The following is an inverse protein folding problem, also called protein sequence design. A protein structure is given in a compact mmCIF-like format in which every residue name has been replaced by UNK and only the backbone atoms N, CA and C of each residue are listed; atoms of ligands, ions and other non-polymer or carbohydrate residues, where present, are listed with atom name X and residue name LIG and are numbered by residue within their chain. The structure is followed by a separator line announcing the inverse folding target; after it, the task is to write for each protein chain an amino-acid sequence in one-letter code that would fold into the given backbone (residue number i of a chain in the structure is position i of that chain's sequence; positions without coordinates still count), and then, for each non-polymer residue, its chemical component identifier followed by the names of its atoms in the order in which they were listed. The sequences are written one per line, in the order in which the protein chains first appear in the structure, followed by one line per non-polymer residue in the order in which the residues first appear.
data_IF_763099498701
#
_entry.id   IF_763099498701
#
_cell.length_a   1.000
_cell.length_b   1.000
_cell.length_c   1.000
_cell.angle_alpha   90.00
_cell.angle_beta   90.00
_cell.angle_gamma   90.00
#
_symmetry.space_group_name_H-M   'P 1'
#
loop_
_entity.id
_entity.type
_entity.pdbx_description
1 polymer ?
#
# COMPACT_ATOMS: atom_id res chain seq x y z
N UNK A 1 25.80 19.76 2.80
CA UNK A 1 24.62 20.22 1.69
C UNK A 1 25.12 18.63 1.18
N UNK A 2 24.13 17.51 0.94
CA UNK A 2 23.60 16.52 0.29
C UNK A 2 23.95 16.47 -1.16
N UNK A 3 24.26 16.32 -1.83
CA UNK A 3 24.63 16.37 -3.23
C UNK A 3 23.80 15.66 -3.66
N UNK A 4 23.53 14.43 -3.27
CA UNK A 4 22.91 13.09 -3.46
C UNK A 4 21.12 13.38 -3.78
N UNK A 5 20.90 14.55 -2.29
CA UNK A 5 19.32 14.91 -2.35
C UNK A 5 19.13 16.11 -3.73
N UNK A 6 20.01 17.31 -3.55
CA UNK A 6 20.27 17.60 -4.49
C UNK A 6 20.01 17.27 -5.88
N UNK A 7 20.76 16.42 -6.46
CA UNK A 7 20.21 15.94 -8.14
C UNK A 7 19.47 14.88 -7.73
N UNK A 8 18.92 14.53 -6.85
CA UNK A 8 17.54 13.65 -6.77
C UNK A 8 16.36 14.80 -7.41
N UNK A 9 16.63 15.50 -6.37
CA UNK A 9 15.67 16.76 -6.58
C UNK A 9 15.44 17.20 -7.76
N UNK A 10 16.49 17.42 -8.58
CA UNK A 10 16.44 18.05 -10.03
C UNK A 10 16.26 16.69 -11.12
N UNK A 11 16.58 15.65 -11.04
CA UNK A 11 16.29 14.73 -11.02
C UNK A 11 14.38 14.50 -11.47
N UNK A 12 13.77 14.62 -10.36
CA UNK A 12 12.40 14.33 -9.87
C UNK A 12 11.85 15.94 -10.66
N UNK A 13 12.41 17.32 -10.75
CA UNK A 13 11.82 18.03 -11.18
C UNK A 13 11.33 17.98 -13.18
N UNK A 14 12.44 17.30 -13.69
CA UNK A 14 12.38 16.99 -14.94
C UNK A 14 11.58 15.57 -15.34
N UNK A 15 11.72 14.19 -14.52
CA UNK A 15 11.25 13.09 -14.37
C UNK A 15 10.38 12.91 -13.03
N UNK A 16 9.40 13.50 -13.05
CA UNK A 16 8.47 12.93 -11.68
C UNK A 16 7.65 12.09 -11.31
N UNK A 17 7.85 11.19 -10.29
CA UNK A 17 7.31 10.10 -10.19
C UNK A 17 6.48 10.14 -10.22
N UNK A 18 6.12 8.92 -10.72
CA UNK A 18 4.45 8.56 -11.56
C UNK A 18 3.58 7.62 -10.19
N UNK A 19 2.63 8.43 -10.45
CA UNK A 19 1.04 8.27 -9.56
C UNK A 19 1.46 6.47 -9.08
N UNK A 20 1.35 5.41 -8.14
CA UNK A 20 1.56 4.33 -8.67
C UNK A 20 -0.27 3.21 -8.95
N UNK A 21 -1.18 4.40 -8.96
CA UNK A 21 -2.69 4.06 -9.11
C UNK A 21 -2.74 4.28 -10.51
N UNK A 22 -2.53 5.42 -11.13
CA UNK A 22 -2.90 5.84 -12.62
C UNK A 22 -1.33 5.46 -13.51
N UNK A 23 -0.42 5.78 -12.96
CA UNK A 23 0.90 6.13 -13.86
C UNK A 23 0.96 7.31 -14.70
N UNK A 24 0.27 8.22 -14.56
CA UNK A 24 0.33 9.83 -14.66
C UNK A 24 1.18 10.41 -13.20
N UNK A 25 2.25 11.67 -13.87
CA UNK A 25 3.07 11.95 -12.78
C UNK A 25 2.16 12.36 -12.28
N UNK A 26 2.84 12.78 -9.97
CA UNK A 26 2.22 13.00 -9.62
C UNK A 26 2.37 14.39 -9.34
N UNK A 27 1.07 15.14 -8.96
CA UNK A 27 1.09 16.32 -8.25
C UNK A 27 1.89 16.72 -7.18
N UNK A 28 2.98 18.42 -7.13
CA UNK A 28 2.70 19.00 -6.30
C UNK A 28 1.75 19.45 -5.39
N UNK A 29 1.48 19.70 -3.86
CA UNK A 29 0.75 19.55 -3.37
C UNK A 29 1.14 20.32 -1.99
N UNK A 30 0.92 22.22 -2.29
CA UNK A 30 1.50 22.80 -0.89
C UNK A 30 2.86 22.48 -0.40
N UNK A 31 3.96 22.68 -1.80
CA UNK A 31 5.66 22.37 -2.12
C UNK A 31 5.79 20.71 -1.70
N UNK A 32 4.70 20.22 -1.55
CA UNK A 32 5.18 18.46 -1.16
C UNK A 32 5.01 17.83 -2.33
N UNK A 33 5.33 16.77 -3.08
CA UNK A 33 4.91 15.66 -3.81
C UNK A 33 4.11 14.69 -3.23
N UNK A 34 2.92 14.45 -3.79
CA UNK A 34 1.72 13.70 -3.83
C UNK A 34 2.30 12.00 -3.53
N UNK A 35 1.96 11.16 -2.60
CA UNK A 35 2.59 9.77 -2.81
C UNK A 35 1.35 9.33 -4.00
N UNK A 36 0.08 9.70 -3.72
CA UNK A 36 -0.64 9.07 -5.30
C UNK A 36 -1.74 10.46 -5.55
N UNK A 37 -1.35 10.71 -6.71
CA UNK A 37 -2.62 11.93 -7.59
C UNK A 37 -4.15 11.83 -6.32
N UNK A 38 -4.69 13.28 -6.60
CA UNK A 38 -5.99 13.12 -5.75
C UNK A 38 -7.30 12.81 -6.59
N UNK A 39 -6.96 12.53 -8.11
CA UNK A 39 -8.21 11.61 -8.46
C UNK A 39 -8.09 10.04 -7.94
N UNK A 40 -6.87 9.12 -7.53
CA UNK A 40 -6.77 7.93 -7.90
C UNK A 40 -7.19 7.92 -5.44
N UNK A 41 -6.38 8.66 -5.55
CA UNK A 41 -6.76 8.93 -3.92
C UNK A 41 -8.44 8.79 -3.31
N UNK A 42 -9.00 9.33 -3.92
CA UNK A 42 -10.90 9.17 -3.86
C UNK A 42 -11.51 8.03 -4.51
N UNK A 43 -10.55 7.19 -5.27
CA UNK A 43 -10.67 5.96 -5.88
C UNK A 43 -10.20 4.60 -5.30
N UNK A 44 -9.28 4.68 -4.58
CA UNK A 44 -8.86 3.66 -3.42
C UNK A 44 -9.44 3.71 -2.43
N UNK A 45 -9.90 2.46 -2.07
CA UNK A 45 -10.99 1.63 -0.90
C UNK A 45 -9.77 0.72 -0.20
N UNK A 46 -9.27 1.92 1.02
CA UNK A 46 -8.31 1.30 1.87
C UNK A 46 -9.63 0.42 2.48
N UNK A 47 -8.49 -0.37 3.69
CA UNK A 47 -9.45 -1.80 4.40
C UNK A 47 -9.28 -1.35 5.52
N UNK A 48 -10.92 -1.20 6.11
CA UNK A 48 -11.19 -0.38 7.41
C UNK A 48 -11.70 -1.57 7.80
N UNK A 49 -11.86 -1.67 9.19
CA UNK A 49 -12.64 -2.42 10.57
C UNK A 49 -14.06 -2.01 9.64
N UNK A 50 -15.01 -3.27 9.90
CA UNK A 50 -14.87 -4.77 10.45
C UNK A 50 -13.84 -5.67 9.27
N UNK A 51 -12.56 -6.28 9.66
CA UNK A 51 -12.04 -7.13 8.65
C UNK A 51 -11.67 -8.65 9.84
N UNK A 52 -11.49 -9.72 8.62
CA UNK A 52 -11.41 -10.58 8.96
C UNK A 52 -10.19 -10.89 9.39
N UNK A 53 -10.28 -11.36 10.98
CA UNK A 53 -9.08 -11.38 12.12
C UNK A 53 -8.26 -12.24 11.24
N UNK A 54 -8.07 -13.14 10.53
CA UNK A 54 -6.77 -14.26 10.00
C UNK A 54 -6.07 -13.55 8.97
N UNK A 55 -7.31 -12.52 7.97
CA UNK A 55 -6.51 -12.31 6.21
C UNK A 55 -6.23 -10.95 6.12
N UNK A 56 -7.20 -10.20 7.17
CA UNK A 56 -7.35 -8.25 7.11
C UNK A 56 -8.39 -8.13 6.04
N UNK A 57 -9.02 -8.98 5.14
CA UNK A 57 -10.00 -8.77 3.63
C UNK A 57 -11.40 -7.95 4.81
N UNK A 58 -11.68 -7.49 4.29
CA UNK A 58 -13.26 -6.74 5.11
C UNK A 58 -14.54 -7.44 5.20
N UNK A 59 -15.05 -7.53 6.36
CA UNK A 59 -15.98 -8.57 6.49
C UNK A 59 -17.36 -7.31 6.30
N UNK A 60 -18.81 -7.85 6.54
CA UNK A 60 -19.71 -7.27 6.35
C UNK A 60 -20.16 -6.62 7.45
N UNK A 61 -20.02 -7.11 8.92
CA UNK A 61 -20.02 -6.52 9.83
C UNK A 61 -18.82 -7.20 11.28
N UNK A 62 -19.49 -6.63 12.26
CA UNK A 62 -18.48 -7.02 13.57
C UNK A 62 -18.58 -7.81 13.95
N UNK A 63 -20.01 -8.39 14.11
CA UNK A 63 -20.34 -10.00 14.85
C UNK A 63 -19.29 -11.45 13.59
N UNK A 64 -18.31 -10.69 12.66
CA UNK A 64 -18.05 -12.17 11.48
C UNK A 64 -16.51 -11.59 12.09
N UNK A 65 -16.26 -12.64 12.47
CA UNK A 65 -14.52 -12.99 12.55
C UNK A 65 -13.88 -13.10 11.19
N UNK A 66 -14.72 -14.04 10.87
CA UNK A 66 -13.33 -14.58 9.53
C UNK A 66 -14.61 -14.68 8.09
N UNK A 67 -13.83 -14.21 7.42
CA UNK A 67 -14.56 -14.29 5.93
C UNK A 67 -14.86 -15.61 5.47
N UNK A 68 -15.08 -15.48 4.65
CA UNK A 68 -15.96 -16.87 4.01
C UNK A 68 -14.07 -17.89 3.70
N UNK A 69 -13.46 -17.50 2.91
CA UNK A 69 -12.54 -18.32 2.78
C UNK A 69 -11.93 -18.98 4.11
N UNK A 70 -11.39 -17.39 4.87
CA UNK A 70 -10.64 -17.98 6.08
C UNK A 70 -11.36 -19.31 7.10
N UNK A 71 -12.65 -18.94 6.94
CA UNK A 71 -13.75 -20.10 7.77
C UNK A 71 -14.09 -21.30 6.82
N UNK A 72 -13.23 -21.58 5.66
CA UNK A 72 -13.13 -22.52 4.81
C UNK A 72 -12.07 -23.71 5.10
N UNK A 73 -10.73 -22.75 4.91
CA UNK A 73 -9.76 -23.19 4.78
C UNK A 73 -9.08 -22.73 6.10
N UNK A 74 -7.75 -23.52 6.17
CA UNK A 74 -6.80 -23.62 7.25
C UNK A 74 -5.63 -22.86 6.52
N UNK A 75 -5.33 -22.26 7.44
CA UNK A 75 -4.30 -21.16 6.34
C UNK A 75 -2.65 -21.42 7.39
N UNK A 76 -1.72 -21.42 7.03
CA UNK A 76 -0.51 -21.77 8.14
C UNK A 76 -0.15 -20.39 8.62
N UNK A 77 -0.16 -19.37 7.90
CA UNK A 77 0.54 -18.13 9.05
C UNK A 77 -1.18 -17.58 9.81
N UNK A 78 -0.53 -17.22 11.02
CA UNK A 78 -1.51 -16.81 11.76
C UNK A 78 -2.17 -15.48 11.97
N UNK A 79 -1.56 -14.05 11.39
CA UNK A 79 -2.67 -13.41 10.95
C UNK A 79 -1.69 -12.40 9.71
N UNK A 80 -2.71 -11.75 9.06
CA UNK A 80 -2.56 -10.65 8.34
C UNK A 80 -3.03 -9.30 8.23
N UNK A 81 -2.33 -8.12 7.37
CA UNK A 81 -3.16 -7.29 7.41
C UNK A 81 -3.39 -6.84 5.92
N UNK A 82 -4.08 -6.39 5.35
CA UNK A 82 -4.74 -5.92 3.66
C UNK A 82 -4.66 -4.45 4.11
N UNK A 83 -3.95 -3.77 3.11
CA UNK A 83 -3.46 -2.66 2.99
C UNK A 83 -4.58 -1.60 2.05
N UNK A 84 -5.38 -2.47 1.23
CA UNK A 84 -6.21 -2.19 0.08
C UNK A 84 -7.45 -3.00 -0.16
N UNK A 85 -8.46 -2.33 -0.59
CA UNK A 85 -9.25 -3.44 -1.42
C UNK A 85 -8.89 -3.81 -2.85
N UNK A 86 -8.89 -5.38 -3.10
CA UNK A 86 -8.54 -5.91 -4.33
C UNK A 86 -9.65 -5.37 -5.65
N UNK A 87 -9.08 -4.14 -6.08
CA UNK A 87 -9.73 -3.46 -7.16
C UNK A 87 -8.76 -3.42 -8.68
N UNK A 88 -9.36 -3.23 -9.35
CA UNK A 88 -8.80 -3.08 -10.97
C UNK A 88 -7.34 -2.42 -10.70
N UNK A 89 -7.78 -1.08 -10.16
CA UNK A 89 -6.97 -0.33 -10.37
C UNK A 89 -5.40 -0.55 -9.34
N UNK A 90 -5.65 -1.17 -8.21
CA UNK A 90 -4.34 -1.56 -7.26
C UNK A 90 -4.05 -2.75 -7.83
N UNK A 91 -4.86 -3.92 -8.75
CA UNK A 91 -4.50 -4.43 -9.51
C UNK A 91 -3.24 -4.21 -10.71
N UNK A 92 -3.56 -3.65 -11.11
CA UNK A 92 -2.47 -3.14 -12.26
C UNK A 92 -1.49 -2.19 -11.96
N UNK A 93 -1.78 -1.79 -10.43
CA UNK A 93 -0.15 -1.08 -9.78
C UNK A 93 0.11 -2.27 -9.62
N UNK A 94 -0.18 -3.03 -8.65
CA UNK A 94 1.14 -4.45 -8.30
C UNK A 94 1.45 -4.85 -9.43
N UNK A 95 0.30 -4.82 -10.56
CA UNK A 95 1.28 -5.82 -11.71
C UNK A 95 2.09 -4.58 -12.25
N UNK A 96 2.03 -3.43 -12.35
CA UNK A 96 3.31 -2.76 -12.99
C UNK A 96 4.20 -2.73 -11.47
N UNK A 97 4.24 -2.65 -10.52
CA UNK A 97 5.61 -2.60 -9.84
C UNK A 97 6.26 -3.98 -9.63
N UNK A 98 5.24 -5.26 -10.46
CA UNK A 98 6.10 -6.71 -10.26
C UNK A 98 6.65 -6.69 -11.36
N UNK A 99 6.15 -6.28 -12.49
CA UNK A 99 6.52 -7.13 -14.15
C UNK A 99 7.16 -5.67 -14.76
N UNK A 100 6.79 -4.38 -14.49
CA UNK A 100 7.05 -3.43 -15.46
C UNK A 100 8.14 -2.14 -14.76
N UNK A 101 9.30 -3.27 -13.90
CA UNK A 101 10.45 -2.55 -13.47
C UNK A 101 9.82 -1.10 -12.37
N UNK A 102 8.87 -0.97 -12.01
CA UNK A 102 8.35 0.17 -11.23
C UNK A 102 8.48 0.76 -9.84
N UNK A 103 9.96 0.17 -9.50
CA UNK A 103 10.59 0.05 -8.32
C UNK A 103 10.47 0.97 -7.51
N UNK A 104 10.40 2.11 -7.66
CA UNK A 104 10.08 3.32 -7.10
C UNK A 104 8.45 3.15 -6.45
N UNK A 105 7.50 2.59 -6.86
CA UNK A 105 6.74 2.37 -5.80
C UNK A 105 6.62 1.63 -4.56
N UNK A 106 7.76 1.04 -4.23
CA UNK A 106 8.07 0.50 -3.44
C UNK A 106 8.02 1.44 -1.63
N UNK A 107 8.71 2.46 -2.22
CA UNK A 107 8.43 3.46 -1.17
C UNK A 107 7.02 4.14 -0.28
N UNK A 108 6.80 4.03 -1.93
CA UNK A 108 5.14 4.59 -1.56
C UNK A 108 4.22 3.50 -0.77
N UNK A 109 3.92 2.24 -1.38
CA UNK A 109 3.75 1.13 -0.38
C UNK A 109 4.06 0.70 0.89
N UNK A 110 5.97 0.43 1.19
CA UNK A 110 6.40 0.73 2.51
C UNK A 110 5.34 1.41 3.67
N UNK A 111 6.08 3.03 2.92
CA UNK A 111 4.92 4.43 3.86
C UNK A 111 3.75 4.00 4.36
N UNK A 112 3.02 3.50 3.09
CA UNK A 112 1.22 3.35 3.82
C UNK A 112 1.20 2.50 4.52
N UNK A 113 1.81 1.18 4.26
CA UNK A 113 2.25 -0.13 5.06
C UNK A 113 2.34 0.52 6.43
N UNK A 114 4.01 0.98 6.82
CA UNK A 114 4.06 1.30 8.24
C UNK A 114 2.79 2.12 8.64
N UNK A 115 1.92 3.49 8.06
CA UNK A 115 1.40 4.09 8.66
C UNK A 115 0.14 3.23 9.01
N UNK A 116 -0.14 2.06 8.04
CA UNK A 116 -2.11 1.70 8.42
C UNK A 116 -2.08 0.42 9.00
N UNK A 117 -0.43 -0.22 8.86
CA UNK A 117 -0.48 -1.76 9.35
C UNK A 117 0.79 -1.23 10.37
N UNK A 118 1.20 -0.89 10.48
CA UNK A 118 2.67 -0.97 11.73
C UNK A 118 2.36 -0.97 12.85
N UNK A 119 0.72 -0.60 13.21
CA UNK A 119 0.12 -1.02 15.12
C UNK A 119 0.49 -2.30 14.71
N UNK A 120 -0.51 -2.79 14.46
CA UNK A 120 -0.40 -4.51 14.16
C UNK A 120 0.92 -5.50 14.02
N UNK A 121 1.64 -4.85 13.14
CA UNK A 121 3.20 -5.16 13.02
C UNK A 121 4.13 -5.25 14.45
N UNK A 122 3.70 -3.90 15.28
CA UNK A 122 4.47 -4.03 16.47
C UNK A 122 3.78 -5.26 17.57
N UNK A 123 2.55 -4.93 17.69
CA UNK A 123 1.81 -6.46 18.33
C UNK A 123 2.22 -7.71 17.95
N UNK A 124 2.27 -7.73 16.57
CA UNK A 124 3.02 -9.04 16.20
C UNK A 124 4.77 -9.32 16.97
N UNK A 125 5.11 -8.25 17.19
CA UNK A 125 6.84 -8.83 17.50
C UNK A 125 7.28 -9.59 16.46
N UNK A 126 7.48 -9.21 15.42
CA UNK A 126 8.04 -10.25 14.48
C UNK A 126 9.83 -10.57 14.97
N UNK A 127 10.05 -11.54 15.02
CA UNK A 127 11.49 -11.67 15.28
C UNK A 127 12.65 -11.44 13.47
N UNK A 128 11.90 -12.08 12.66
CA UNK A 128 12.72 -11.42 11.51
C UNK A 128 11.35 -10.91 10.37
N UNK A 129 12.11 -10.10 9.48
CA UNK A 129 11.16 -9.84 8.25
C UNK A 129 11.85 -10.23 7.07
N UNK A 130 10.94 -11.02 6.17
CA UNK A 130 11.68 -11.22 5.33
C UNK A 130 10.66 -10.99 4.01
N UNK A 131 11.47 -10.55 2.96
CA UNK A 131 11.10 -9.72 2.21
C UNK A 131 10.57 -10.93 0.75
#
# INVERSE_FOLDING_TARGET
MDYKKVLMEAVNAVLPPACPMCGTPAPFVGGIRADICGSCMHNINYVSEPACLKCGKPVKDEETEYCSDCSRQKHVYDQACALYEYSKNVRESIYRFKYYNKQEYAGIYAKQMADRCGRMIRMWSPDVIIP
#
